data_IF_885235006651
#
_entry.id   IF_885235006651
#
_cell.length_a   1.000
_cell.length_b   1.000
_cell.length_c   1.000
_cell.angle_alpha   90.00
_cell.angle_beta   90.00
_cell.angle_gamma   90.00
#
_symmetry.space_group_name_H-M   'P 1'
#
loop_
_entity.id
_entity.type
_entity.pdbx_description
1 polymer ?
#
# COMPACT_ATOMS: atom_id res chain seq x y z
N UNK A 1 7.65 15.35 -9.74
CA UNK A 1 7.59 13.67 -9.14
C UNK A 1 6.28 14.29 -8.45
N UNK A 2 5.63 13.39 -8.79
CA UNK A 2 3.78 13.04 -8.67
C UNK A 2 4.03 12.25 -6.53
N UNK A 3 3.78 13.29 -6.17
CA UNK A 3 3.89 12.73 -4.40
C UNK A 3 2.70 11.81 -4.24
N UNK A 4 1.74 11.30 -5.32
CA UNK A 4 1.20 10.50 -4.71
C UNK A 4 1.17 9.12 -5.43
N UNK A 5 2.20 9.15 -6.22
CA UNK A 5 2.88 7.84 -5.88
C UNK A 5 3.66 7.17 -5.37
N UNK A 6 3.94 7.66 -3.77
CA UNK A 6 4.53 7.78 -2.83
C UNK A 6 4.39 6.19 -2.40
N UNK A 7 2.79 6.14 -2.10
CA UNK A 7 2.22 5.15 -1.06
C UNK A 7 1.41 4.37 -1.80
N UNK A 8 1.92 3.79 -3.24
CA UNK A 8 1.72 2.65 -3.84
C UNK A 8 3.17 1.98 -3.68
N UNK A 9 4.15 2.27 -2.55
CA UNK A 9 5.15 1.67 -2.27
C UNK A 9 4.79 -0.09 -1.58
N UNK A 10 3.99 -0.86 -2.51
CA UNK A 10 4.42 -2.58 -2.55
C UNK A 10 5.87 -2.56 -2.81
N UNK A 11 6.52 -3.35 -2.55
CA UNK A 11 7.95 -3.63 -2.37
C UNK A 11 9.13 -3.66 -3.03
N UNK A 12 8.68 -2.65 -4.10
CA UNK A 12 9.36 -2.22 -5.18
C UNK A 12 10.41 -1.05 -4.66
N UNK A 13 10.17 -0.68 -3.46
CA UNK A 13 11.35 0.19 -2.82
C UNK A 13 12.60 -0.49 -2.79
N UNK A 14 13.08 -1.76 -3.18
CA UNK A 14 14.10 -2.61 -2.66
C UNK A 14 14.61 -2.62 -4.02
N UNK A 15 14.20 -2.41 -5.22
CA UNK A 15 14.73 -2.33 -6.45
C UNK A 15 15.14 -1.25 -6.62
N UNK A 16 14.94 -0.10 -5.59
CA UNK A 16 15.98 1.28 -5.57
C UNK A 16 17.05 0.99 -5.22
N UNK A 17 17.29 0.18 -3.80
CA UNK A 17 19.28 -0.33 -3.81
C UNK A 17 19.77 -0.58 -4.84
N UNK A 18 19.28 -1.01 -5.79
CA UNK A 18 20.25 -1.85 -7.18
C UNK A 18 20.64 -0.48 -7.70
N UNK A 19 19.72 0.68 -7.96
CA UNK A 19 20.20 1.74 -8.94
C UNK A 19 21.08 2.70 -7.78
N UNK A 20 21.00 2.75 -6.69
CA UNK A 20 21.97 3.74 -5.73
C UNK A 20 23.25 2.87 -5.28
N UNK A 21 23.56 1.51 -5.76
CA UNK A 21 24.44 0.48 -5.82
C UNK A 21 25.65 0.76 -6.86
N UNK A 22 24.67 0.97 -8.03
CA UNK A 22 25.17 0.83 -9.16
C UNK A 22 26.37 2.17 -8.98
N UNK A 23 26.08 3.49 -8.75
CA UNK A 23 26.54 4.77 -8.81
C UNK A 23 27.88 4.90 -7.80
N UNK A 24 27.54 4.25 -6.54
CA UNK A 24 28.67 3.85 -5.89
C UNK A 24 29.97 2.84 -6.23
N UNK A 25 30.50 2.62 -7.09
CA UNK A 25 31.66 1.91 -7.41
C UNK A 25 32.62 2.90 -7.71
N UNK A 26 33.81 2.89 -6.83
CA UNK A 26 35.13 3.74 -7.27
C UNK A 26 35.55 3.10 -8.60
N UNK A 27 35.87 4.05 -9.19
CA UNK A 27 36.13 3.53 -10.63
C UNK A 27 37.47 2.78 -10.63
N UNK A 28 37.25 1.40 -10.92
CA UNK A 28 38.54 0.98 -11.31
C UNK A 28 38.83 0.97 -12.49
N UNK A 29 40.00 2.07 -12.68
CA UNK A 29 40.13 2.53 -14.19
C UNK A 29 40.52 1.41 -15.11
N UNK A 30 40.72 1.35 -16.30
CA UNK A 30 40.77 0.37 -17.46
C UNK A 30 42.33 0.54 -17.38
N UNK A 31 42.97 -0.35 -17.36
CA UNK A 31 44.13 -0.78 -18.28
C UNK A 31 44.29 -1.91 -19.10
N UNK A 32 44.57 -1.69 -20.38
CA UNK A 32 43.92 -2.95 -21.47
C UNK A 32 45.69 -3.62 -21.36
N UNK A 33 45.83 -4.11 -21.55
CA UNK A 33 47.05 -5.16 -22.13
C UNK A 33 47.41 -6.79 -20.90
N UNK A 34 47.05 -8.06 -21.99
CA UNK A 34 47.58 -9.20 -21.23
C UNK A 34 47.27 -9.98 -20.03
N UNK A 35 47.15 -11.25 -20.15
CA UNK A 35 46.13 -12.41 -19.65
C UNK A 35 47.15 -12.90 -18.16
N UNK A 36 45.91 -12.66 -16.96
CA UNK A 36 46.77 -13.15 -15.98
C UNK A 36 45.32 -14.26 -15.25
N UNK A 37 45.15 -15.61 -15.62
CA UNK A 37 44.80 -16.37 -14.34
C UNK A 37 45.86 -16.11 -13.14
N UNK A 38 45.80 -15.58 -12.70
CA UNK A 38 46.67 -15.55 -10.99
C UNK A 38 45.77 -14.66 -9.99
N UNK A 39 45.58 -15.31 -9.06
CA UNK A 39 45.70 -15.05 -7.43
C UNK A 39 45.49 -13.34 -7.32
N UNK A 40 44.46 -12.93 -7.35
CA UNK A 40 44.36 -11.35 -6.17
C UNK A 40 44.18 -11.69 -5.12
N UNK A 41 45.63 -11.51 -4.14
CA UNK A 41 46.00 -11.72 -3.11
C UNK A 41 44.25 -10.84 -1.88
N UNK A 42 44.09 -12.23 -1.50
CA UNK A 42 43.10 -12.14 -0.31
C UNK A 42 42.58 -11.01 0.49
N UNK A 43 43.35 -9.95 0.82
CA UNK A 43 43.29 -8.73 1.16
C UNK A 43 42.45 -7.56 0.32
N UNK A 44 42.43 -8.18 -1.20
CA UNK A 44 41.96 -7.16 -1.98
C UNK A 44 40.30 -7.83 -1.92
N UNK A 45 40.54 -8.57 -1.74
CA UNK A 45 38.73 -9.77 -2.09
C UNK A 45 38.41 -8.76 -0.59
N UNK A 46 38.71 -9.02 0.55
CA UNK A 46 38.14 -8.58 1.89
C UNK A 46 37.80 -7.82 1.89
N UNK A 47 38.50 -6.52 1.52
CA UNK A 47 38.27 -4.68 1.57
C UNK A 47 36.79 -4.60 0.27
N UNK A 48 36.95 -5.71 -0.67
CA UNK A 48 35.47 -5.23 -1.51
C UNK A 48 34.46 -5.57 -0.94
N UNK A 49 34.90 -6.65 -0.35
CA UNK A 49 33.56 -7.73 0.36
C UNK A 49 33.13 -6.57 1.59
N UNK A 50 33.68 -6.22 2.54
CA UNK A 50 33.46 -4.87 3.30
C UNK A 50 33.12 -3.76 2.75
N UNK A 51 33.45 -3.02 1.67
CA UNK A 51 32.75 -2.07 0.94
C UNK A 51 32.00 -2.05 0.46
N UNK A 52 31.29 -3.18 0.21
CA UNK A 52 30.24 -3.63 -0.91
C UNK A 52 29.06 -3.69 0.73
N UNK A 53 29.41 -4.37 1.69
CA UNK A 53 28.21 -4.21 2.41
C UNK A 53 28.38 -2.88 3.49
N UNK A 54 29.26 -2.05 3.35
CA UNK A 54 29.26 -0.90 3.61
C UNK A 54 28.27 -0.26 2.70
N UNK A 55 28.33 -0.23 1.30
CA UNK A 55 27.64 0.39 0.43
C UNK A 55 26.05 0.15 0.25
N UNK A 56 25.82 -1.33 0.38
CA UNK A 56 24.31 -2.13 0.95
C UNK A 56 23.92 -0.97 2.00
N UNK A 57 24.31 -0.86 3.40
CA UNK A 57 24.08 -0.40 4.70
C UNK A 57 23.69 0.92 4.01
N UNK A 58 24.38 1.44 3.48
CA UNK A 58 24.37 2.91 3.32
C UNK A 58 23.23 3.18 2.05
N UNK A 59 23.09 2.78 1.28
CA UNK A 59 21.94 2.35 0.51
C UNK A 59 20.53 2.19 0.78
N UNK A 60 20.86 1.20 1.79
CA UNK A 60 19.11 1.24 2.40
C UNK A 60 19.00 2.29 3.23
N UNK A 61 20.25 2.98 3.92
CA UNK A 61 19.77 4.08 4.94
C UNK A 61 19.46 5.35 4.38
N UNK A 62 19.86 5.45 3.16
CA UNK A 62 19.30 6.51 2.41
C UNK A 62 17.83 6.01 2.08
N UNK A 63 17.63 5.33 1.55
CA UNK A 63 16.24 4.79 0.64
C UNK A 63 15.18 5.06 2.29
N UNK A 64 15.79 4.77 3.40
CA UNK A 64 14.96 4.68 4.43
C UNK A 64 14.44 6.10 5.18
N UNK A 65 15.56 6.98 5.09
CA UNK A 65 15.41 8.28 5.49
C UNK A 65 14.92 9.32 4.17
N UNK A 66 14.42 9.12 3.14
CA UNK A 66 13.80 9.34 1.87
C UNK A 66 12.49 9.16 2.43
N UNK A 67 12.12 7.46 2.75
CA UNK A 67 10.68 7.35 3.13
C UNK A 67 9.86 8.17 4.29
N UNK A 68 11.06 8.46 5.26
CA UNK A 68 10.70 8.80 6.54
C UNK A 68 10.66 10.39 6.51
N UNK A 69 11.02 11.07 5.11
CA UNK A 69 10.49 12.71 4.95
C UNK A 69 9.06 12.65 4.03
N UNK A 70 9.07 11.34 3.65
CA UNK A 70 7.23 11.95 2.96
C UNK A 70 6.29 11.89 3.70
N UNK A 71 5.75 13.28 3.57
CA UNK A 71 4.22 13.60 3.88
C UNK A 71 3.37 12.89 3.88
N UNK A 72 2.61 12.32 5.09
CA UNK A 72 1.52 11.74 5.24
C UNK A 72 0.55 12.47 5.73
N UNK A 73 -0.62 12.66 5.36
CA UNK A 73 -1.76 13.21 5.29
C UNK A 73 -2.89 12.97 5.83
N UNK A 74 -2.37 11.62 6.34
CA UNK A 74 -3.60 10.58 7.59
C UNK A 74 -2.85 9.50 7.96
N UNK A 75 -3.41 9.28 9.22
CA UNK A 75 -2.82 8.24 10.11
C UNK A 75 -2.51 6.92 9.64
N UNK A 76 -3.72 6.42 8.62
CA UNK A 76 -3.84 5.33 8.01
C UNK A 76 -2.27 5.66 6.94
N UNK A 77 -2.02 6.77 6.15
CA UNK A 77 -0.55 7.10 5.18
C UNK A 77 0.30 6.69 6.23
N UNK A 78 0.64 7.00 7.19
CA UNK A 78 1.99 6.97 8.51
C UNK A 78 2.12 5.72 8.55
N UNK A 79 0.75 4.92 8.92
CA UNK A 79 0.76 3.56 9.10
C UNK A 79 1.07 2.57 8.09
N UNK A 80 0.85 2.68 6.74
CA UNK A 80 1.24 2.22 5.68
C UNK A 80 2.57 2.43 5.28
N UNK A 81 3.65 3.74 5.44
CA UNK A 81 4.31 3.93 5.45
C UNK A 81 5.46 3.26 6.66
N UNK A 82 5.27 2.98 7.57
CA UNK A 82 5.99 2.12 8.55
C UNK A 82 5.75 0.90 8.54
N UNK A 83 5.06 0.35 7.64
CA UNK A 83 4.85 -0.77 7.80
C UNK A 83 5.99 -0.90 6.34
N UNK A 84 5.89 -0.41 5.41
CA UNK A 84 6.62 -0.37 4.57
C UNK A 84 8.14 -0.21 4.68
N UNK A 85 8.63 0.82 5.37
CA UNK A 85 9.75 0.67 5.74
C UNK A 85 10.32 -0.54 6.82
N UNK A 86 9.30 -1.18 7.54
CA UNK A 86 10.07 -2.15 8.34
C UNK A 86 9.91 -3.11 7.51
N UNK A 87 8.62 -3.92 6.31
CA UNK A 87 9.42 -4.83 5.49
C UNK A 87 10.22 -4.28 4.33
N UNK A 88 10.65 -3.31 3.99
CA UNK A 88 12.27 -3.01 3.54
C UNK A 88 13.37 -3.49 4.22
N UNK A 89 13.53 -2.94 5.53
CA UNK A 89 14.41 -3.67 6.77
C UNK A 89 14.47 -5.17 6.56
N UNK A 90 13.12 -5.94 7.17
CA UNK A 90 13.75 -7.00 6.63
C UNK A 90 14.07 -7.80 5.62
N UNK A 91 13.60 -7.35 4.69
CA UNK A 91 14.05 -7.91 3.05
C UNK A 91 15.53 -7.53 2.78
N UNK A 92 16.12 -6.32 3.55
CA UNK A 92 17.40 -5.70 3.03
C UNK A 92 18.38 -7.24 3.96
N UNK A 93 17.84 -7.17 5.40
CA UNK A 93 18.33 -7.75 6.15
C UNK A 93 18.77 -9.57 5.89
N UNK A 94 17.21 -9.88 5.17
CA UNK A 94 17.74 -11.25 4.81
C UNK A 94 18.64 -11.22 3.57
N UNK A 95 18.71 -9.97 2.64
CA UNK A 95 19.49 -10.47 1.61
C UNK A 95 20.85 -10.24 2.12
N UNK A 96 21.24 -9.33 2.78
CA UNK A 96 21.99 -9.08 3.77
C UNK A 96 23.13 -9.94 4.14
N UNK A 97 22.26 -10.79 4.82
CA UNK A 97 22.59 -12.06 5.72
C UNK A 97 23.32 -13.50 4.39
N UNK A 98 22.33 -13.49 3.21
CA UNK A 98 22.70 -14.61 1.90
C UNK A 98 24.00 -13.71 1.52
N UNK A 99 23.84 -12.16 1.45
CA UNK A 99 25.52 -12.37 0.87
C UNK A 99 26.70 -12.27 1.82
N UNK A 100 26.55 -12.10 3.20
CA UNK A 100 27.91 -12.20 4.13
C UNK A 100 28.04 -13.72 3.99
N UNK A 101 26.54 -14.42 4.29
CA UNK A 101 27.37 -16.18 4.18
C UNK A 101 27.87 -16.88 2.67
N UNK A 102 27.44 -16.09 1.42
CA UNK A 102 27.93 -16.10 0.47
C UNK A 102 29.85 -16.11 0.44
N UNK A 103 29.91 -14.76 1.23
CA UNK A 103 31.32 -14.23 1.05
C UNK A 103 32.21 -14.89 1.79
N UNK A 104 31.64 -15.83 2.87
CA UNK A 104 32.17 -16.57 3.92
C UNK A 104 32.50 -17.91 2.85
N UNK A 105 32.06 -18.52 1.77
CA UNK A 105 31.79 -19.52 1.01
C UNK A 105 32.41 -18.86 -0.04
N UNK A 106 33.23 -18.05 -0.19
CA UNK A 106 34.58 -17.02 -1.16
C UNK A 106 33.32 -16.98 -2.64
N UNK A 107 32.29 -16.40 -2.10
CA UNK A 107 31.38 -15.20 -2.95
C UNK A 107 32.03 -14.26 -3.38
N UNK A 108 32.08 -13.76 -4.84
CA UNK A 108 32.93 -12.57 -4.63
C UNK A 108 31.60 -10.80 -4.63
N UNK A 109 32.14 -9.95 -4.84
CA UNK A 109 31.08 -8.82 -4.75
C UNK A 109 30.19 -8.75 -5.93
N UNK A 110 30.35 -9.03 -7.23
CA UNK A 110 30.42 -9.27 -8.19
C UNK A 110 29.04 -10.17 -8.16
N UNK A 111 29.04 -11.07 -7.52
CA UNK A 111 27.97 -12.21 -7.70
C UNK A 111 27.27 -11.75 -6.36
N UNK A 112 27.27 -11.12 -5.43
CA UNK A 112 26.43 -10.63 -4.34
C UNK A 112 26.04 -9.08 -5.11
N UNK A 113 26.11 -8.59 -6.06
CA UNK A 113 25.18 -7.56 -6.90
C UNK A 113 24.22 -8.51 -7.75
N UNK A 114 24.64 -9.89 -8.79
CA UNK A 114 23.70 -10.68 -9.32
C UNK A 114 22.60 -11.02 -8.03
N UNK A 115 22.97 -11.31 -7.09
CA UNK A 115 21.76 -11.75 -5.57
C UNK A 115 20.85 -10.71 -5.62
N UNK A 116 21.36 -9.78 -5.59
CA UNK A 116 20.60 -7.89 -5.43
C UNK A 116 19.49 -7.90 -6.02
N UNK A 117 20.27 -8.37 -7.73
CA UNK A 117 19.10 -7.96 -8.67
C UNK A 117 18.43 -9.15 -9.07
N UNK A 118 18.43 -10.12 -8.26
CA UNK A 118 17.50 -11.42 -8.80
C UNK A 118 16.29 -11.13 -7.96
N UNK A 119 16.76 -10.89 -6.63
CA UNK A 119 16.22 -10.51 -5.45
C UNK A 119 15.31 -9.09 -5.57
N UNK A 120 15.62 -8.20 -6.19
CA UNK A 120 14.71 -7.17 -7.04
C UNK A 120 13.96 -7.19 -7.88
N UNK A 121 14.22 -8.05 -9.12
CA UNK A 121 13.21 -8.98 -9.16
C UNK A 121 12.14 -9.61 -9.21
N UNK A 122 12.53 -10.50 -7.92
CA UNK A 122 11.18 -11.12 -7.62
C UNK A 122 10.06 -10.20 -6.72
N UNK A 123 10.68 -9.00 -6.28
CA UNK A 123 10.18 -8.39 -5.44
C UNK A 123 9.33 -7.21 -6.45
N UNK A 124 10.15 -7.13 -7.68
CA UNK A 124 8.75 -6.77 -8.62
C UNK A 124 7.66 -7.00 -9.27
N UNK A 125 8.08 -8.65 -9.02
CA UNK A 125 7.44 -9.51 -9.92
C UNK A 125 5.77 -10.09 -8.74
N UNK A 126 6.81 -9.79 -6.98
CA UNK A 126 5.49 -10.35 -5.95
C UNK A 126 4.46 -8.53 -6.58
N UNK A 127 5.46 -7.64 -6.68
CA UNK A 127 4.61 -6.52 -6.44
C UNK A 127 3.60 -6.35 -7.39
N UNK A 128 3.82 -6.74 -8.45
CA UNK A 128 3.10 -6.75 -9.39
C UNK A 128 1.49 -7.82 -9.55
N UNK A 129 1.61 -8.75 -8.80
CA UNK A 129 0.90 -9.53 -8.79
C UNK A 129 -0.18 -9.41 -7.37
N UNK A 130 0.96 -8.73 -6.59
CA UNK A 130 0.11 -8.07 -5.47
C UNK A 130 -1.05 -6.57 -5.33
N UNK A 131 -0.52 -6.11 -6.34
CA UNK A 131 -0.61 -4.54 -7.01
C UNK A 131 -2.53 -5.27 -8.08
N UNK A 132 -2.15 -6.42 -8.93
CA UNK A 132 -3.39 -6.78 -9.77
C UNK A 132 -4.16 -7.39 -8.74
N UNK A 133 -4.15 -8.07 -7.62
CA UNK A 133 -4.83 -8.56 -6.87
C UNK A 133 -5.55 -7.62 -6.28
N UNK A 134 -4.90 -6.53 -5.52
CA UNK A 134 -5.48 -4.84 -4.92
C UNK A 134 -6.69 -4.78 -5.72
N UNK A 135 -6.07 -4.37 -7.20
CA UNK A 135 -7.19 -3.73 -8.00
C UNK A 135 -7.92 -4.66 -8.49
N UNK A 136 -7.86 -6.10 -8.51
CA UNK A 136 -9.00 -6.72 -8.43
C UNK A 136 -10.25 -6.25 -7.35
N UNK A 137 -9.71 -6.98 -6.55
CA UNK A 137 -10.49 -6.36 -4.71
C UNK A 137 -10.91 -4.94 -4.78
N UNK A 138 -10.70 -4.23 -5.10
CA UNK A 138 -11.17 -3.08 -5.64
C UNK A 138 -12.42 -2.64 -6.36
N UNK A 139 -12.26 -3.43 -7.38
CA UNK A 139 -13.16 -3.72 -8.32
C UNK A 139 -14.87 -4.62 -7.86
N UNK A 140 -14.31 -5.47 -7.24
CA UNK A 140 -15.05 -6.59 -6.60
C UNK A 140 -16.03 -5.96 -5.86
N UNK A 141 -15.06 -5.11 -4.69
CA UNK A 141 -15.78 -3.85 -4.03
C UNK A 141 -16.39 -2.79 -4.31
N UNK A 142 -16.67 -3.04 -5.42
CA UNK A 142 -17.01 -1.48 -6.24
C UNK A 142 -18.66 -2.38 -7.15
N UNK A 143 -18.02 -3.09 -6.90
CA UNK A 143 -19.04 -3.79 -7.67
C UNK A 143 -20.67 -4.36 -6.83
N UNK A 144 -20.09 -5.15 -5.55
CA UNK A 144 -20.46 -5.61 -4.66
C UNK A 144 -21.46 -4.21 -3.86
N UNK A 145 -20.78 -3.36 -3.55
CA UNK A 145 -21.24 -1.90 -3.11
C UNK A 145 -22.51 -1.73 -3.82
N UNK A 146 -22.34 -1.21 -5.30
CA UNK A 146 -23.40 -1.04 -6.33
C UNK A 146 -24.50 -2.14 -6.26
N UNK A 147 -24.41 -3.41 -5.96
CA UNK A 147 -25.29 -4.31 -5.96
C UNK A 147 -26.19 -4.79 -5.08
N UNK A 148 -25.31 -4.32 -3.53
CA UNK A 148 -26.33 -3.99 -2.44
C UNK A 148 -27.01 -2.70 -2.31
N UNK A 149 -27.12 -1.53 -2.61
CA UNK A 149 -27.66 -0.49 -2.67
C UNK A 149 -28.73 -1.17 -4.11
N UNK A 150 -28.41 -1.55 -5.53
CA UNK A 150 -29.61 -1.75 -6.16
C UNK A 150 -30.56 -2.53 -5.52
N UNK A 151 -30.23 -3.62 -4.57
CA UNK A 151 -30.89 -4.32 -3.87
C UNK A 151 -32.06 -3.58 -3.20
N UNK A 152 -31.51 -2.96 -1.87
CA UNK A 152 -32.11 -2.13 -0.98
C UNK A 152 -32.72 -1.46 -1.42
N UNK A 153 -32.93 -0.35 -3.09
CA UNK A 153 -33.91 0.17 -3.63
C UNK A 153 -34.96 -0.79 -4.28
N UNK A 154 -34.57 -1.64 -4.58
CA UNK A 154 -35.74 -2.67 -5.47
C UNK A 154 -36.43 -2.94 -4.38
N UNK A 155 -36.09 -3.50 -3.10
CA UNK A 155 -37.13 -3.85 -1.77
C UNK A 155 -38.05 -2.58 -0.74
N UNK A 156 -36.91 -1.47 -1.25
CA UNK A 156 -38.22 -0.42 -1.10
C UNK A 156 -39.29 0.00 -2.17
N UNK A 157 -38.72 -0.28 -3.59
CA UNK A 157 -39.98 0.01 -4.70
C UNK A 157 -41.16 -0.76 -4.70
N UNK A 158 -40.86 -2.32 -3.98
CA UNK A 158 -41.94 -3.07 -3.66
C UNK A 158 -42.46 -2.89 -2.32
N UNK A 159 -41.82 -2.31 -1.30
CA UNK A 159 -42.99 -1.95 -0.18
C UNK A 159 -44.11 -1.14 -0.55
N UNK A 160 -45.50 -1.98 -0.48
CA UNK A 160 -46.90 -1.33 -0.82
C UNK A 160 -47.09 -0.19 0.05
N UNK A 161 -47.90 0.94 -0.75
CA UNK A 161 -47.88 1.97 -0.48
C UNK A 161 -49.37 2.45 -0.03
N UNK A 162 -50.16 3.08 0.70
CA UNK A 162 -51.53 2.96 1.18
C UNK A 162 -52.29 4.54 0.87
N UNK A 163 -51.03 5.32 0.63
CA UNK A 163 -51.08 6.62 0.56
C UNK A 163 -50.31 7.38 -0.83
N UNK A 164 -50.76 8.59 -1.13
CA UNK A 164 -49.70 9.16 -1.87
C UNK A 164 -48.80 9.93 -1.35
N UNK A 165 -49.18 10.62 0.17
CA UNK A 165 -47.90 10.57 0.74
C UNK A 165 -46.96 9.65 1.01
N UNK A 166 -47.33 8.52 1.55
CA UNK A 166 -46.55 7.15 1.43
C UNK A 166 -45.58 6.80 0.05
N UNK A 167 -46.46 7.26 -0.80
CA UNK A 167 -45.37 6.89 -2.33
C UNK A 167 -44.46 7.84 -2.59
N UNK A 168 -44.88 9.80 -2.27
CA UNK A 168 -44.09 10.02 -2.02
C UNK A 168 -42.64 10.16 -1.13
N UNK A 169 -42.94 9.82 -0.16
CA UNK A 169 -42.27 9.43 1.50
C UNK A 169 -40.93 8.16 0.47
N UNK A 170 -41.27 7.33 -0.06
CA UNK A 170 -40.66 6.58 -0.36
C UNK A 170 -39.48 6.63 -1.69
N UNK A 171 -40.08 7.73 -2.52
CA UNK A 171 -39.69 8.30 -3.50
C UNK A 171 -38.69 9.28 -3.09
N UNK A 172 -38.78 9.84 -2.25
CA UNK A 172 -37.88 11.05 -1.47
C UNK A 172 -36.95 10.36 -0.79
N UNK A 173 -36.97 9.00 -0.14
CA UNK A 173 -36.53 8.39 0.79
C UNK A 173 -35.15 7.50 -0.28
N UNK A 174 -35.38 6.79 -1.40
CA UNK A 174 -34.55 6.09 -2.43
C UNK A 174 -33.83 7.03 -2.98
N UNK A 175 -34.74 8.52 -3.14
CA UNK A 175 -33.36 9.38 -3.75
C UNK A 175 -32.18 10.30 -2.59
N UNK A 176 -32.76 10.28 -1.66
CA UNK A 176 -31.60 10.42 -0.43
C UNK A 176 -30.57 9.51 -0.18
N UNK A 177 -31.21 7.83 -0.12
CA UNK A 177 -30.65 6.35 -0.11
C UNK A 177 -29.57 6.80 -1.31
N UNK A 178 -29.37 7.00 -2.66
CA UNK A 178 -28.56 6.75 -3.80
C UNK A 178 -27.71 8.13 -4.20
N UNK A 179 -28.44 9.14 -3.62
CA UNK A 179 -27.35 10.49 -3.67
C UNK A 179 -26.10 10.32 -2.18
N UNK A 180 -26.36 9.72 -0.75
CA UNK A 180 -25.83 9.31 -0.04
C UNK A 180 -24.76 8.47 -0.51
N UNK A 181 -25.24 7.36 -1.19
CA UNK A 181 -24.47 6.16 -1.79
C UNK A 181 -23.53 6.45 -3.03
N UNK A 182 -24.10 7.52 -3.79
CA UNK A 182 -22.88 8.48 -4.93
C UNK A 182 -21.79 9.03 -3.98
N UNK A 183 -21.76 9.53 -3.11
CA UNK A 183 -21.13 10.73 -2.50
C UNK A 183 -20.44 9.11 -1.55
N UNK A 184 -20.47 8.88 -0.76
CA UNK A 184 -19.67 7.52 -0.18
C UNK A 184 -19.08 6.59 -1.22
N UNK A 185 -19.70 6.24 -2.79
CA UNK A 185 -19.04 5.94 -3.64
C UNK A 185 -17.88 6.77 -4.48
N UNK A 186 -17.79 7.87 -4.33
CA UNK A 186 -16.71 8.51 -4.76
C UNK A 186 -15.77 8.92 -3.64
N UNK A 187 -15.87 9.09 -2.61
CA UNK A 187 -15.08 9.12 -1.16
C UNK A 187 -13.93 7.98 -1.61
N UNK A 188 -14.84 6.62 -1.97
CA UNK A 188 -14.00 5.52 -1.37
C UNK A 188 -12.89 5.58 -3.41
N UNK A 189 -13.70 5.86 -4.11
CA UNK A 189 -13.34 5.60 -5.60
C UNK A 189 -11.87 6.81 -5.69
N UNK A 190 -11.98 7.91 -5.14
CA UNK A 190 -11.03 8.94 -4.65
C UNK A 190 -9.80 8.21 -4.09
N UNK A 191 -9.89 7.52 -2.36
CA UNK A 191 -9.20 6.89 -1.91
C UNK A 191 -8.95 5.54 -2.31
N UNK A 192 -9.49 5.02 -3.18
CA UNK A 192 -8.12 3.88 -4.10
C UNK A 192 -7.67 4.53 -5.09
N UNK A 193 -7.93 5.67 -5.56
CA UNK A 193 -7.10 6.78 -6.26
C UNK A 193 -5.86 7.19 -5.31
N UNK A 194 -5.64 7.07 -4.46
CA UNK A 194 -4.89 7.17 -3.43
C UNK A 194 -4.34 6.09 -2.64
N UNK A 195 -4.52 5.32 -2.77
CA UNK A 195 -3.76 3.82 -2.44
C UNK A 195 -4.82 3.27 -1.09
N UNK A 196 -5.56 3.83 -1.39
CA UNK A 196 -6.46 3.28 0.24
C UNK A 196 -7.14 1.45 -0.34
N UNK A 197 -6.79 0.28 0.27
CA UNK A 197 -7.34 -0.90 0.25
C UNK A 197 -8.68 -1.38 0.05
N UNK A 198 -9.03 -2.36 -0.19
CA UNK A 198 -10.31 -2.66 -0.23
C UNK A 198 -11.19 -3.00 0.94
N UNK A 199 -9.69 -4.04 1.74
CA UNK A 199 -10.39 -3.72 3.32
C UNK A 199 -10.72 -2.53 3.98
N UNK A 200 -9.42 -1.41 3.69
CA UNK A 200 -10.01 -0.24 4.72
C UNK A 200 -11.21 0.51 4.08
N UNK A 201 -11.71 0.21 2.56
CA UNK A 201 -12.85 1.18 2.19
C UNK A 201 -14.01 0.27 3.13
N UNK A 202 -14.33 -1.10 3.54
CA UNK A 202 -14.66 -1.82 4.04
C UNK A 202 -15.10 -1.22 5.58
N UNK A 203 -13.67 -0.64 6.02
CA UNK A 203 -13.69 -0.25 7.54
C UNK A 203 -14.26 1.06 7.54
N UNK A 204 -14.06 1.83 6.57
CA UNK A 204 -14.94 3.12 6.07
C UNK A 204 -16.29 3.20 6.28
N UNK A 205 -17.12 2.34 5.60
CA UNK A 205 -18.30 1.85 5.01
C UNK A 205 -19.27 1.54 6.84
N UNK A 206 -18.55 0.85 7.29
CA UNK A 206 -18.41 0.04 8.62
C UNK A 206 -18.57 1.53 9.93
N UNK A 207 -17.52 2.05 10.08
CA UNK A 207 -17.77 3.46 10.65
C UNK A 207 -18.69 4.71 10.20
N UNK A 208 -19.12 4.33 9.21
CA UNK A 208 -20.25 5.23 8.37
C UNK A 208 -21.25 5.05 8.78
N UNK A 209 -21.61 3.76 8.83
CA UNK A 209 -22.86 2.68 8.85
C UNK A 209 -23.22 2.96 10.76
N UNK A 210 -21.96 2.41 12.04
CA UNK A 210 -22.11 2.80 12.76
C UNK A 210 -22.44 4.46 13.30
N UNK A 211 -21.85 5.36 12.77
CA UNK A 211 -22.19 6.79 13.35
C UNK A 211 -23.93 6.71 12.79
N UNK A 212 -24.48 6.52 11.77
CA UNK A 212 -25.71 6.90 11.30
C UNK A 212 -26.65 5.98 12.25
N UNK A 213 -26.38 4.82 12.58
CA UNK A 213 -27.15 3.82 13.57
C UNK A 213 -27.48 4.39 14.81
N UNK A 214 -26.18 5.28 15.44
CA UNK A 214 -26.03 5.74 16.22
C UNK A 214 -26.87 7.29 16.72
N UNK A 215 -27.09 8.18 15.64
CA UNK A 215 -27.56 8.68 14.98
C UNK A 215 -29.26 8.95 15.56
N UNK A 216 -29.50 7.46 14.44
CA UNK A 216 -31.25 7.46 14.57
C UNK A 216 -31.58 6.70 15.52
N UNK A 217 -30.48 5.85 16.23
CA UNK A 217 -30.83 5.81 17.86
C UNK A 217 -31.45 7.31 18.50
N UNK A 218 -30.77 7.92 19.00
CA UNK A 218 -30.70 9.32 19.12
C UNK A 218 -31.87 10.12 18.79
N UNK A 219 -32.31 10.43 17.34
CA UNK A 219 -33.14 10.87 17.02
C UNK A 219 -34.53 10.32 17.39
N UNK A 220 -34.70 8.92 17.37
CA UNK A 220 -35.39 7.92 17.92
C UNK A 220 -35.62 7.85 19.61
N UNK A 221 -34.83 8.10 20.43
CA UNK A 221 -34.84 8.83 21.56
C UNK A 221 -35.38 10.10 22.32
N UNK A 222 -35.11 10.61 21.29
CA UNK A 222 -35.19 12.21 21.72
C UNK A 222 -36.76 12.12 21.42
N UNK A 223 -37.53 11.98 20.11
CA UNK A 223 -38.88 11.58 19.55
C UNK A 223 -39.75 10.72 20.64
N UNK A 224 -38.92 9.43 21.22
CA UNK A 224 -39.80 9.27 22.38
C UNK A 224 -39.63 10.12 23.94
N UNK A 225 -38.71 10.81 23.74
CA UNK A 225 -38.98 11.44 25.47
C UNK A 225 -39.89 12.58 24.95
N UNK A 226 -39.71 13.09 24.14
CA UNK A 226 -41.02 14.22 23.51
C UNK A 226 -42.38 13.78 23.21
N UNK A 227 -42.71 12.67 23.18
CA UNK A 227 -43.74 11.98 23.16
C UNK A 227 -44.29 11.92 24.66
N UNK A 228 -43.27 11.18 25.55
CA UNK A 228 -43.58 11.69 27.19
C UNK A 228 -43.95 12.58 27.29
N UNK A 229 -43.62 14.02 27.06
CA UNK A 229 -43.26 15.21 27.65
C UNK A 229 -44.80 15.62 27.30
N UNK A 230 -45.66 15.67 26.28
CA UNK A 230 -46.91 15.90 25.59
C UNK A 230 -47.83 14.90 26.21
N UNK A 231 -48.02 14.07 26.79
CA UNK A 231 -49.29 13.05 27.10
C UNK A 231 -49.85 13.39 28.23
#
# INVERSE_FOLDING_TARGET
MDKKKFLTASLASVAVLGSAFVVSQPSVVKAEGQPVASSQPAENKESAQKEFLANFDEALKAVIAELEKAETNSPEEAKAKADTIAALKAASDETRKQIVEGFKKGLTAKQAEELIDKANEKAAEEDKEAAAKEEAAQKEFLANYDAALKAAIAELEKAETNSPEEAKAKSDTIAALKAASDETRKQIVEGFKKGLTAKQAEKFIDKANEKVAEEDKEAAAKKKKQRKKNS
#
